data_IF_310694591291
#
_entry.id   IF_310694591291
#
_cell.length_a   1.000
_cell.length_b   1.000
_cell.length_c   1.000
_cell.angle_alpha   90.00
_cell.angle_beta   90.00
_cell.angle_gamma   90.00
#
_symmetry.space_group_name_H-M   'P 1'
#
loop_
_entity.id
_entity.type
_entity.pdbx_description
1 polymer ?
#
# COMPACT_ATOMS: atom_id res chain seq x y z
N UNK A 1 51.33 73.50 23.02
CA UNK A 1 51.98 72.46 22.90
C UNK A 1 50.81 71.33 22.31
N UNK A 2 50.63 70.86 21.47
CA UNK A 2 49.49 69.95 21.12
C UNK A 2 50.20 68.50 20.85
N UNK A 3 49.91 67.83 21.88
CA UNK A 3 50.12 66.34 21.50
C UNK A 3 48.80 65.49 20.78
N UNK A 4 49.51 65.27 19.51
CA UNK A 4 48.45 64.35 18.68
C UNK A 4 47.95 62.70 19.35
N UNK A 5 47.20 62.42 20.03
CA UNK A 5 46.78 60.77 20.13
C UNK A 5 46.28 60.01 18.70
N UNK A 6 46.96 59.22 17.79
CA UNK A 6 46.65 58.40 17.20
C UNK A 6 45.94 57.23 17.26
N UNK A 7 44.82 56.84 17.20
CA UNK A 7 44.08 56.04 17.50
C UNK A 7 44.08 55.30 16.04
N UNK A 8 44.86 53.97 16.34
CA UNK A 8 44.60 52.71 15.62
C UNK A 8 43.69 51.85 16.06
N UNK A 9 42.36 52.23 15.10
CA UNK A 9 41.03 50.77 15.09
C UNK A 9 41.51 49.75 14.41
N UNK A 10 42.26 48.86 15.57
CA UNK A 10 41.48 47.35 15.00
C UNK A 10 40.58 46.99 14.46
N UNK A 11 39.98 46.30 13.38
CA UNK A 11 38.81 46.07 13.13
C UNK A 11 39.46 44.46 13.51
N UNK A 12 38.92 43.95 14.31
CA UNK A 12 38.69 42.62 14.51
C UNK A 12 37.70 41.95 13.40
N UNK A 13 37.87 41.49 12.09
CA UNK A 13 37.37 40.74 11.17
C UNK A 13 37.16 39.50 11.77
N UNK A 14 36.05 39.14 12.49
CA UNK A 14 35.56 37.97 12.67
C UNK A 14 35.16 37.26 11.72
N UNK A 15 35.50 36.66 11.18
CA UNK A 15 35.62 35.24 10.31
C UNK A 15 34.12 34.52 10.36
N UNK A 16 33.31 34.77 10.02
CA UNK A 16 32.06 33.49 10.62
C UNK A 16 32.54 32.28 9.80
N UNK A 17 33.48 31.53 10.16
CA UNK A 17 33.47 29.91 9.85
C UNK A 17 32.29 29.23 9.68
N UNK A 18 31.98 29.23 8.00
CA UNK A 18 30.51 28.40 8.53
C UNK A 18 31.50 26.71 8.22
N UNK A 19 30.91 26.87 9.71
CA UNK A 19 31.08 25.76 10.00
C UNK A 19 30.10 24.74 9.16
N UNK A 20 30.38 23.84 8.31
CA UNK A 20 29.40 22.87 7.63
C UNK A 20 29.21 22.30 8.45
N UNK A 21 28.11 21.76 9.33
CA UNK A 21 27.77 21.16 10.25
C UNK A 21 28.08 19.65 9.29
N UNK A 22 28.97 18.86 10.50
CA UNK A 22 29.46 17.39 10.26
C UNK A 22 28.26 16.51 10.37
N UNK A 23 27.71 15.68 9.11
CA UNK A 23 26.58 15.39 9.72
C UNK A 23 26.67 14.20 10.13
N UNK A 24 25.81 13.85 11.37
CA UNK A 24 25.77 12.71 12.35
C UNK A 24 25.88 11.48 11.77
N UNK A 25 27.11 10.36 11.97
CA UNK A 25 26.91 9.56 11.87
C UNK A 25 26.26 8.16 12.46
N UNK A 26 24.85 7.70 11.97
CA UNK A 26 24.43 6.74 13.33
C UNK A 26 24.38 5.28 13.02
N UNK A 27 24.95 5.10 11.99
CA UNK A 27 25.91 4.10 11.96
C UNK A 27 26.67 2.91 10.91
N UNK A 28 26.89 2.32 10.91
CA UNK A 28 28.56 1.96 9.96
C UNK A 28 28.38 0.41 9.82
N UNK A 29 28.33 0.33 8.18
CA UNK A 29 28.07 -1.14 7.61
C UNK A 29 29.37 -1.03 6.92
N UNK A 30 30.16 -2.52 7.27
CA UNK A 30 31.51 -2.67 6.74
C UNK A 30 32.15 -1.44 6.41
N UNK A 31 32.32 -0.66 5.03
CA UNK A 31 33.25 0.89 4.68
C UNK A 31 32.55 1.83 4.97
N UNK A 32 30.81 1.31 4.52
CA UNK A 32 29.87 2.49 4.68
C UNK A 32 29.32 3.02 5.81
N UNK A 33 29.22 4.31 5.67
CA UNK A 33 27.86 5.10 6.94
C UNK A 33 26.51 4.90 6.47
N UNK A 34 25.88 5.35 7.37
CA UNK A 34 24.38 5.61 7.41
C UNK A 34 24.57 6.77 8.18
N UNK A 35 23.85 7.82 7.77
CA UNK A 35 23.78 9.56 8.69
C UNK A 35 22.61 10.15 8.57
N UNK A 36 22.74 11.01 9.63
CA UNK A 36 21.38 11.77 10.32
C UNK A 36 20.45 11.95 9.00
N UNK A 37 20.92 12.95 8.39
CA UNK A 37 20.44 13.20 7.35
C UNK A 37 19.95 12.78 6.26
N UNK A 38 20.56 11.05 5.85
CA UNK A 38 19.89 9.83 5.17
C UNK A 38 18.26 9.82 5.49
N UNK A 39 18.73 9.24 7.44
CA UNK A 39 17.79 9.16 7.95
C UNK A 39 16.63 10.26 7.98
N UNK A 40 16.65 11.33 7.94
CA UNK A 40 15.75 12.32 7.76
C UNK A 40 14.78 12.27 6.56
N UNK A 41 16.18 12.31 5.19
CA UNK A 41 15.23 12.02 4.03
C UNK A 41 14.67 11.00 4.07
N UNK A 42 14.76 9.53 4.46
CA UNK A 42 13.76 8.88 4.02
C UNK A 42 12.71 8.64 5.15
N UNK A 43 12.62 9.10 6.64
CA UNK A 43 11.58 9.75 7.34
C UNK A 43 10.38 10.61 6.77
N UNK A 44 11.37 11.80 5.84
CA UNK A 44 10.64 12.57 5.02
C UNK A 44 9.59 11.85 4.15
N UNK A 45 9.92 10.85 3.36
CA UNK A 45 9.22 10.38 2.11
C UNK A 45 8.13 9.27 3.24
N UNK A 46 8.88 7.99 3.72
CA UNK A 46 7.89 7.95 4.56
C UNK A 46 6.68 8.33 5.16
N UNK A 47 6.71 9.56 5.31
CA UNK A 47 5.41 10.40 6.06
C UNK A 47 4.68 11.25 5.25
N UNK A 48 5.26 11.57 3.68
CA UNK A 48 4.62 11.89 2.55
C UNK A 48 3.49 10.26 1.98
N UNK A 49 4.16 9.38 2.48
CA UNK A 49 3.11 8.26 1.67
C UNK A 49 2.26 7.97 2.89
N UNK A 50 2.45 8.03 3.81
CA UNK A 50 1.59 7.35 5.10
C UNK A 50 0.32 8.82 5.23
N UNK A 51 0.59 10.14 5.36
CA UNK A 51 -0.09 10.90 5.60
C UNK A 51 -1.53 11.43 4.12
N UNK A 52 -1.18 10.25 3.24
CA UNK A 52 -1.86 9.88 2.41
C UNK A 52 -3.57 8.77 2.74
N UNK A 53 -2.89 8.41 3.23
CA UNK A 53 -3.89 7.20 4.07
C UNK A 53 -3.94 7.19 5.74
N UNK A 54 -3.52 8.26 6.37
CA UNK A 54 -3.52 8.22 8.07
C UNK A 54 -3.13 9.46 8.22
N UNK A 55 -4.08 10.20 9.27
CA UNK A 55 -4.38 11.05 9.86
C UNK A 55 -4.36 11.32 11.10
N UNK A 56 -4.01 12.46 12.31
CA UNK A 56 -3.87 12.53 13.36
C UNK A 56 -3.04 11.39 14.01
N UNK A 57 -3.40 11.05 15.31
CA UNK A 57 -2.61 10.06 16.14
C UNK A 57 -2.60 8.71 15.29
N UNK A 58 -3.51 7.85 14.31
CA UNK A 58 -2.71 7.16 13.87
C UNK A 58 -1.80 7.45 12.96
N UNK A 59 -1.60 8.43 12.35
CA UNK A 59 -0.52 8.82 11.48
C UNK A 59 1.03 8.94 12.28
N UNK A 60 0.70 9.23 13.26
CA UNK A 60 1.71 9.54 14.31
C UNK A 60 2.09 8.31 14.79
N UNK A 61 1.26 7.46 15.29
CA UNK A 61 1.24 5.94 15.56
C UNK A 61 2.64 5.17 15.07
N UNK A 62 2.13 5.14 13.44
CA UNK A 62 2.69 4.64 12.47
C UNK A 62 4.08 5.24 12.20
N UNK A 63 4.38 6.59 12.27
CA UNK A 63 5.76 7.03 11.91
C UNK A 63 6.17 6.65 13.75
N UNK A 64 6.00 6.62 14.41
CA UNK A 64 6.71 5.77 15.43
C UNK A 64 7.23 4.79 15.09
N UNK A 65 6.32 3.32 14.94
CA UNK A 65 6.83 2.18 14.75
C UNK A 65 7.90 2.51 13.77
N UNK A 66 7.86 3.03 12.25
CA UNK A 66 8.88 3.31 11.24
C UNK A 66 9.89 4.14 11.72
N UNK A 67 10.17 4.97 12.83
CA UNK A 67 11.49 5.34 13.33
C UNK A 67 12.25 4.37 14.19
N UNK A 68 11.50 3.28 14.38
CA UNK A 68 11.69 2.81 15.40
C UNK A 68 12.49 1.36 14.49
N UNK A 69 12.27 1.11 13.29
CA UNK A 69 12.82 0.36 12.66
C UNK A 69 13.59 0.75 11.69
N UNK A 70 13.83 2.18 11.90
CA UNK A 70 14.51 3.22 10.63
C UNK A 70 15.51 2.44 10.09
N UNK A 71 16.91 3.06 11.51
CA UNK A 71 18.46 2.45 11.26
C UNK A 71 18.31 0.83 10.55
N UNK A 72 17.67 -0.50 11.21
CA UNK A 72 17.44 -1.78 10.97
C UNK A 72 17.29 -2.21 9.28
N UNK A 73 16.13 -1.17 9.02
CA UNK A 73 15.96 -1.43 7.40
C UNK A 73 16.98 0.09 6.71
N UNK A 74 17.69 0.75 6.87
CA UNK A 74 18.75 1.35 6.07
C UNK A 74 19.86 0.19 6.51
N UNK A 75 20.59 -0.55 7.34
CA UNK A 75 21.51 -1.51 7.84
C UNK A 75 21.02 -2.39 6.24
N UNK A 76 20.14 -3.28 6.70
CA UNK A 76 19.74 -3.88 5.29
C UNK A 76 19.57 -3.69 4.11
N UNK A 77 19.46 -2.21 3.24
CA UNK A 77 19.63 -2.06 2.68
C UNK A 77 20.46 -1.81 1.81
N UNK A 78 21.76 -1.13 2.81
CA UNK A 78 23.20 -1.06 2.76
C UNK A 78 23.83 -2.43 2.72
N UNK A 79 23.72 -3.11 3.07
CA UNK A 79 23.95 -4.79 3.05
C UNK A 79 23.42 -5.33 1.55
N UNK A 80 22.28 -5.41 1.15
CA UNK A 80 21.99 -5.92 0.31
C UNK A 80 22.65 -5.20 -1.31
N UNK A 81 22.86 -4.08 -0.72
CA UNK A 81 23.32 -3.02 -2.08
C UNK A 81 24.74 -3.30 -2.10
N UNK A 82 25.55 -3.52 -1.04
CA UNK A 82 27.11 -4.38 -1.56
C UNK A 82 26.97 -5.46 -1.73
N UNK A 83 26.23 -6.14 -1.62
CA UNK A 83 26.17 -7.82 -1.84
C UNK A 83 26.04 -7.35 -3.55
N UNK A 84 24.64 -6.63 -3.75
CA UNK A 84 24.47 -6.71 -4.96
C UNK A 84 26.09 -6.18 -5.89
N UNK A 85 26.91 -5.13 -5.69
CA UNK A 85 27.85 -4.64 -5.87
C UNK A 85 29.29 -5.79 -6.00
N UNK A 86 28.98 -6.20 -5.19
CA UNK A 86 29.95 -7.32 -4.85
C UNK A 86 29.92 -8.29 -6.04
N UNK A 87 28.59 -8.96 -6.24
CA UNK A 87 28.21 -9.42 -7.53
C UNK A 87 28.36 -9.12 -9.19
N UNK A 88 28.87 -8.34 -8.64
CA UNK A 88 28.55 -7.39 -10.36
C UNK A 88 27.45 -7.32 -10.85
N UNK A 89 26.49 -6.75 -9.98
CA UNK A 89 24.84 -6.10 -10.80
C UNK A 89 25.08 -5.20 -10.95
N UNK A 90 24.56 -4.46 -11.95
CA UNK A 90 24.81 -3.32 -12.65
C UNK A 90 23.35 -3.11 -13.19
N UNK A 91 23.00 -1.28 -12.84
CA UNK A 91 21.87 -0.79 -13.07
C UNK A 91 21.69 -0.58 -15.27
N UNK A 92 20.47 -1.15 -15.71
CA UNK A 92 20.48 -0.61 -17.24
C UNK A 92 20.73 0.83 -17.25
N UNK A 93 21.58 1.87 -18.02
CA UNK A 93 21.49 3.34 -17.76
C UNK A 93 20.11 3.57 -18.73
N UNK A 94 19.67 2.86 -19.48
CA UNK A 94 18.46 3.06 -20.17
C UNK A 94 17.31 3.35 -19.71
N UNK A 95 17.39 2.38 -18.25
CA UNK A 95 16.10 2.39 -17.93
C UNK A 95 16.23 2.90 -16.48
N UNK A 96 17.16 3.54 -16.14
CA UNK A 96 17.66 4.44 -14.96
C UNK A 96 16.39 5.79 -15.44
N UNK A 97 17.36 5.96 -16.77
CA UNK A 97 16.80 7.43 -17.26
C UNK A 97 15.73 7.12 -17.83
N UNK A 98 14.58 6.16 -18.20
CA UNK A 98 13.25 6.27 -18.07
C UNK A 98 12.41 6.01 -16.79
N UNK A 99 12.82 5.67 -16.00
CA UNK A 99 12.28 5.67 -14.63
C UNK A 99 12.50 6.91 -14.08
N UNK A 100 13.73 7.79 -14.14
CA UNK A 100 13.60 9.21 -13.90
C UNK A 100 13.14 10.68 -15.18
N UNK A 101 12.80 9.73 -16.08
CA UNK A 101 11.55 10.63 -17.03
C UNK A 101 10.20 10.12 -16.37
N UNK A 102 9.91 8.98 -15.82
CA UNK A 102 8.31 8.76 -15.12
C UNK A 102 8.71 9.78 -13.91
N UNK A 103 9.54 10.18 -13.30
CA UNK A 103 9.22 10.73 -12.36
C UNK A 103 9.50 12.15 -12.52
N UNK A 104 10.22 12.47 -13.38
CA UNK A 104 9.80 13.96 -14.43
C UNK A 104 8.47 14.15 -14.03
N UNK A 105 7.62 13.47 -15.28
CA UNK A 105 5.93 13.73 -15.36
C UNK A 105 5.27 13.96 -14.46
N UNK A 106 5.40 13.32 -13.41
CA UNK A 106 4.37 13.94 -12.03
C UNK A 106 4.86 15.25 -11.59
N UNK A 107 5.71 15.82 -12.30
CA UNK A 107 5.67 17.15 -11.87
C UNK A 107 4.95 18.54 -13.39
N UNK A 108 4.93 19.73 -12.90
CA UNK A 108 4.62 20.67 -13.78
C UNK A 108 5.14 20.82 -14.80
N UNK A 109 6.48 20.65 -14.17
CA UNK A 109 7.79 20.94 -15.56
C UNK A 109 9.24 20.36 -14.84
N UNK A 110 10.08 20.90 -15.63
CA UNK A 110 11.72 19.95 -15.19
C UNK A 110 12.24 20.50 -14.25
N UNK A 111 12.28 21.99 -14.45
CA UNK A 111 12.36 22.95 -12.95
C UNK A 111 11.55 22.98 -11.48
N UNK A 112 10.50 22.09 -11.86
CA UNK A 112 9.60 21.87 -10.83
C UNK A 112 10.18 20.77 -9.66
N UNK A 113 10.60 19.45 -10.83
CA UNK A 113 11.50 18.63 -10.53
C UNK A 113 12.71 18.86 -9.76
N UNK A 114 13.66 19.57 -10.50
CA UNK A 114 15.07 20.00 -9.94
C UNK A 114 14.88 21.10 -9.15
N UNK A 115 13.81 22.00 -9.00
CA UNK A 115 13.79 22.43 -7.46
C UNK A 115 12.94 21.53 -6.29
N UNK A 116 12.43 20.97 -6.25
CA UNK A 116 12.09 19.53 -5.70
C UNK A 116 12.88 18.98 -4.97
N UNK A 117 13.95 18.62 -5.79
CA UNK A 117 15.45 17.79 -5.60
C UNK A 117 16.41 18.85 -4.49
N UNK A 118 16.62 20.49 -5.07
CA UNK A 118 17.45 20.89 -4.38
C UNK A 118 16.49 21.43 -2.76
N UNK A 119 15.88 21.52 -2.54
CA UNK A 119 14.78 21.64 -1.40
C UNK A 119 14.86 20.56 -0.83
N UNK A 120 15.63 19.44 -0.98
CA UNK A 120 15.92 17.99 -0.16
C UNK A 120 17.63 18.04 -0.50
N UNK A 121 18.25 18.58 -0.77
CA UNK A 121 19.53 18.75 -0.90
C UNK A 121 19.98 17.67 -2.07
N UNK A 122 19.11 17.36 -2.77
CA UNK A 122 19.82 16.63 -3.87
C UNK A 122 20.17 16.83 -4.79
N UNK A 123 20.44 16.18 -6.14
CA UNK A 123 20.78 16.74 -7.62
C UNK A 123 20.22 15.71 -8.53
N UNK A 124 19.85 15.81 -9.15
CA UNK A 124 19.41 14.88 -10.17
C UNK A 124 20.17 13.77 -10.80
N UNK A 125 21.44 14.05 -10.82
CA UNK A 125 22.56 12.53 -10.62
C UNK A 125 22.13 12.14 -9.52
N UNK A 126 22.67 12.63 -7.99
CA UNK A 126 22.04 11.88 -6.54
C UNK A 126 20.93 10.80 -7.07
N UNK A 127 19.46 11.44 -7.45
CA UNK A 127 18.88 10.92 -7.73
C UNK A 127 19.05 9.61 -8.75
N UNK A 128 19.85 9.65 -9.77
CA UNK A 128 19.90 8.92 -10.68
C UNK A 128 21.11 7.60 -10.18
N UNK A 129 21.50 7.67 -9.19
CA UNK A 129 22.48 6.88 -9.03
C UNK A 129 21.58 6.13 -7.58
N UNK A 130 20.24 6.80 -7.07
CA UNK A 130 19.81 6.15 -5.98
C UNK A 130 18.69 5.35 -6.75
N UNK A 131 18.19 5.70 -8.02
CA UNK A 131 17.09 4.85 -8.27
C UNK A 131 18.46 3.56 -9.47
N UNK A 132 19.65 3.89 -9.56
CA UNK A 132 20.51 2.72 -10.20
C UNK A 132 20.67 1.99 -9.04
N UNK A 133 20.73 2.50 -7.78
CA UNK A 133 21.15 1.37 -6.82
C UNK A 133 19.74 0.93 -6.20
N UNK A 134 18.56 0.91 -6.15
CA UNK A 134 17.18 0.56 -6.16
C UNK A 134 17.34 -1.04 -7.11
N UNK A 135 17.47 -0.40 -8.32
CA UNK A 135 17.55 -1.47 -9.26
C UNK A 135 18.23 -2.75 -9.11
N UNK A 136 19.77 -2.42 -9.08
CA UNK A 136 20.46 -3.58 -8.78
C UNK A 136 20.02 -4.20 -7.05
N UNK A 137 19.57 -3.47 -6.30
CA UNK A 137 19.17 -4.23 -5.34
C UNK A 137 17.89 -5.07 -4.99
N UNK A 138 17.04 -4.74 -6.21
CA UNK A 138 16.16 -5.32 -6.73
C UNK A 138 16.35 -6.71 -7.58
N UNK A 139 16.94 -6.19 -8.28
CA UNK A 139 17.73 -7.59 -9.36
C UNK A 139 18.39 -8.95 -8.48
N UNK A 140 19.12 -8.32 -7.37
CA UNK A 140 20.17 -9.42 -6.28
C UNK A 140 18.83 -10.04 -5.66
N UNK A 141 17.68 -9.30 -5.04
CA UNK A 141 16.77 -9.88 -4.39
C UNK A 141 16.07 -11.05 -5.22
N UNK A 142 16.22 -10.74 -6.48
CA UNK A 142 15.25 -11.60 -7.30
C UNK A 142 16.07 -12.43 -7.79
N UNK A 143 17.02 -12.72 -8.14
CA UNK A 143 18.08 -13.62 -8.55
C UNK A 143 18.81 -14.62 -7.39
N UNK A 144 19.18 -14.17 -6.10
CA UNK A 144 19.49 -14.81 -5.02
C UNK A 144 18.37 -15.61 -3.70
N UNK A 145 17.17 -14.98 -4.36
CA UNK A 145 15.92 -15.19 -3.05
C UNK A 145 14.99 -15.66 -4.40
N UNK A 146 14.35 -14.74 -5.02
CA UNK A 146 12.62 -15.24 -5.47
C UNK A 146 13.00 -16.45 -6.68
N UNK A 147 13.80 -16.06 -7.70
CA UNK A 147 14.35 -17.34 -8.34
C UNK A 147 14.69 -18.66 -7.83
N UNK A 148 14.87 -18.62 -6.52
CA UNK A 148 15.20 -20.02 -6.03
C UNK A 148 13.99 -20.75 -5.05
N UNK A 149 13.03 -19.91 -5.33
CA UNK A 149 12.07 -19.88 -4.31
C UNK A 149 10.40 -21.12 -5.48
N UNK A 150 10.99 -22.37 -4.82
CA UNK A 150 9.78 -23.53 -5.58
C UNK A 150 8.87 -24.05 -4.34
N UNK A 151 7.79 -23.72 -5.29
CA UNK A 151 6.56 -24.29 -4.57
C UNK A 151 5.62 -25.92 -5.27
N UNK A 152 6.04 -27.42 -5.07
CA UNK A 152 5.56 -27.91 -5.11
C UNK A 152 4.30 -28.24 -5.58
N UNK A 153 3.89 -29.40 -6.67
CA UNK A 153 2.18 -29.56 -6.69
C UNK A 153 1.93 -29.69 -5.34
N UNK A 154 2.64 -30.91 -5.05
CA UNK A 154 2.18 -31.46 -3.25
C UNK A 154 1.60 -30.37 -2.39
N UNK A 155 2.66 -29.50 -2.18
CA UNK A 155 2.45 -28.36 -1.49
C UNK A 155 1.18 -27.37 -1.58
N UNK A 156 0.56 -27.27 -2.75
CA UNK A 156 -0.96 -26.73 -3.13
C UNK A 156 -1.77 -27.67 -3.33
N UNK A 157 -1.25 -28.66 -3.32
CA UNK A 157 -2.66 -30.07 -2.66
C UNK A 157 -2.83 -29.90 -1.22
N UNK A 158 -2.15 -30.08 -0.59
CA UNK A 158 -2.00 -30.33 0.79
C UNK A 158 -2.50 -28.68 1.55
N UNK A 159 -2.22 -27.73 1.10
CA UNK A 159 -2.95 -26.53 1.21
C UNK A 159 -4.34 -26.44 0.98
N UNK A 160 -4.55 -27.05 -0.11
CA UNK A 160 -6.09 -26.74 -0.13
C UNK A 160 -6.70 -27.71 0.61
N UNK A 161 -6.50 -29.33 0.59
CA UNK A 161 -7.06 -30.00 1.46
C UNK A 161 -6.90 -29.48 3.15
N UNK A 162 -6.12 -29.01 3.55
CA UNK A 162 -6.37 -28.53 4.76
C UNK A 162 -7.45 -27.48 4.61
N UNK A 163 -7.52 -25.97 3.83
CA UNK A 163 -8.45 -25.06 3.91
C UNK A 163 -9.51 -24.90 3.39
N UNK A 164 -10.02 -26.25 2.67
CA UNK A 164 -10.47 -26.01 1.76
C UNK A 164 -12.51 -25.83 2.38
N UNK A 165 -12.45 -26.18 3.83
CA UNK A 165 -13.75 -25.95 4.33
C UNK A 165 -13.63 -24.53 4.75
N UNK A 166 -12.75 -23.83 4.97
CA UNK A 166 -12.90 -22.21 5.64
C UNK A 166 -12.55 -21.25 4.68
N UNK A 167 -11.74 -21.62 3.45
CA UNK A 167 -10.63 -20.67 2.70
C UNK A 167 -11.40 -20.81 1.01
N UNK A 168 -11.79 -22.21 0.40
CA UNK A 168 -12.34 -22.23 -0.62
C UNK A 168 -14.08 -22.38 -0.71
N UNK A 169 -14.74 -22.12 0.53
CA UNK A 169 -15.66 -22.75 0.72
C UNK A 169 -16.57 -21.33 0.33
N UNK A 170 -17.56 -21.40 -0.64
CA UNK A 170 -18.23 -19.97 -0.67
C UNK A 170 -19.48 -20.07 -0.26
N UNK A 171 -20.02 -19.52 0.45
CA UNK A 171 -21.80 -19.22 1.11
C UNK A 171 -21.89 -18.95 -0.34
N UNK A 172 -23.82 -18.96 0.04
CA UNK A 172 -24.88 -18.75 -0.67
C UNK A 172 -24.57 -17.42 -0.89
N UNK A 173 -24.72 -16.82 -2.01
CA UNK A 173 -24.66 -15.53 -2.44
C UNK A 173 -25.90 -15.13 -3.52
N UNK A 174 -26.32 -13.91 -2.98
CA UNK A 174 -27.69 -13.36 -4.24
C UNK A 174 -27.39 -11.82 -5.00
N UNK A 175 -27.72 -12.55 -6.57
CA UNK A 175 -27.37 -10.34 -6.94
C UNK A 175 -28.73 -10.26 -5.98
N UNK A 176 -28.98 -8.75 -5.74
CA UNK A 176 -29.85 -8.34 -5.41
C UNK A 176 -30.21 -6.89 -6.10
N UNK A 177 -31.22 -6.37 -6.33
CA UNK A 177 -31.24 -5.46 -6.95
C UNK A 177 -32.57 -5.09 -5.58
N UNK A 178 -32.09 -3.53 -5.35
CA UNK A 178 -32.62 -2.99 -3.64
C UNK A 178 -32.99 -1.58 -4.25
N UNK A 179 -34.72 -0.98 -3.76
CA UNK A 179 -35.19 -0.01 -3.65
C UNK A 179 -35.25 0.59 -2.09
N UNK A 180 -34.81 1.98 -1.78
CA UNK A 180 -34.82 2.51 -0.68
C UNK A 180 -35.89 3.64 -0.60
N UNK A 181 -36.44 3.92 -0.37
CA UNK A 181 -37.44 5.02 -0.05
C UNK A 181 -38.12 5.51 1.39
N UNK A 182 -37.90 6.75 1.54
CA UNK A 182 -38.42 7.20 3.14
C UNK A 182 -39.61 7.87 3.71
N UNK A 183 -40.02 8.01 2.25
CA UNK A 183 -41.29 8.45 1.76
C UNK A 183 -42.64 7.26 1.81
N UNK A 184 -43.06 7.37 3.21
CA UNK A 184 -44.11 6.26 3.05
C UNK A 184 -45.49 6.51 2.63
N UNK A 185 -45.50 7.61 2.37
CA UNK A 185 -46.88 8.01 1.57
C UNK A 185 -46.62 7.41 -0.10
N UNK A 186 -45.57 7.40 -0.39
CA UNK A 186 -45.37 6.55 -1.90
C UNK A 186 -44.77 5.76 -2.07
N UNK A 187 -44.91 4.58 -0.73
CA UNK A 187 -44.31 3.42 -0.50
C UNK A 187 -45.25 2.38 -1.32
N UNK A 188 -46.50 2.93 -1.30
CA UNK A 188 -47.65 1.81 -1.88
C UNK A 188 -47.14 1.48 -3.47
N UNK A 189 -47.37 2.85 -3.83
CA UNK A 189 -47.65 2.79 -5.51
C UNK A 189 -45.95 2.54 -5.85
N UNK A 190 -44.77 2.75 -4.98
CA UNK A 190 -43.59 2.14 -5.63
C UNK A 190 -43.95 0.44 -5.80
N UNK A 191 -44.44 -0.10 -4.61
CA UNK A 191 -44.25 -1.51 -4.27
C UNK A 191 -45.27 -1.86 -5.70
N UNK A 192 -46.35 -1.70 -5.73
CA UNK A 192 -47.66 -1.79 -6.15
C UNK A 192 -46.74 -1.66 -8.00
N UNK A 193 -46.24 -0.81 -8.12
CA UNK A 193 -45.40 -0.50 -9.98
C UNK A 193 -44.43 -1.52 -9.82
N UNK A 194 -43.36 -1.63 -9.04
CA UNK A 194 -42.65 -2.77 -8.89
C UNK A 194 -43.10 -4.52 -9.21
N UNK A 195 -44.06 -4.81 -8.29
CA UNK A 195 -44.98 -5.84 -8.46
C UNK A 195 -45.81 -6.12 -9.62
N UNK A 196 -46.21 -5.41 -10.15
CA UNK A 196 -46.83 -4.83 -11.45
C UNK A 196 -46.22 -4.86 -12.82
N UNK A 197 -44.17 -5.53 -12.64
CA UNK A 197 -43.91 -5.98 -13.48
C UNK A 197 -42.69 -4.31 -13.80
N UNK A 198 -42.71 -3.15 -13.20
CA UNK A 198 -41.76 -2.15 -13.49
C UNK A 198 -40.53 -2.52 -13.58
N UNK A 199 -39.43 -2.00 -14.50
CA UNK A 199 -38.04 -2.02 -13.87
C UNK A 199 -37.47 -1.46 -12.64
N UNK A 200 -36.76 -1.71 -11.81
CA UNK A 200 -36.34 -1.33 -10.35
C UNK A 200 -35.96 0.02 -10.37
N UNK A 201 -34.55 0.19 -11.92
CA UNK A 201 -34.46 1.37 -11.90
C UNK A 201 -34.98 2.56 -12.58
N UNK A 202 -36.23 2.04 -13.42
CA UNK A 202 -37.25 2.62 -13.60
C UNK A 202 -38.14 3.43 -12.59
N UNK A 203 -38.46 2.13 -11.92
CA UNK A 203 -39.36 2.66 -10.32
C UNK A 203 -38.58 3.85 -9.48
N UNK A 204 -37.25 3.94 -9.11
CA UNK A 204 -36.43 4.51 -8.67
C UNK A 204 -36.49 6.00 -9.60
N UNK A 205 -36.62 6.02 -10.42
CA UNK A 205 -36.73 7.38 -11.38
C UNK A 205 -37.87 8.31 -11.02
N UNK A 206 -38.65 7.85 -10.82
CA UNK A 206 -40.60 7.92 -11.23
C UNK A 206 -40.37 8.34 -9.45
N UNK A 207 -40.60 6.88 -9.11
CA UNK A 207 -40.77 7.68 -7.55
C UNK A 207 -39.78 8.26 -6.87
N UNK A 208 -38.37 8.75 -6.98
CA UNK A 208 -37.77 9.28 -6.64
C UNK A 208 -36.90 8.33 -5.17
N UNK A 209 -36.92 7.13 -5.43
CA UNK A 209 -36.01 6.35 -4.33
C UNK A 209 -34.76 6.13 -4.89
N UNK A 210 -34.16 5.74 -3.84
CA UNK A 210 -32.66 4.94 -4.22
C UNK A 210 -32.33 3.98 -5.03
N UNK A 211 -31.60 3.21 -5.47
CA UNK A 211 -31.00 2.00 -6.48
C UNK A 211 -30.11 1.70 -6.24
N UNK A 212 -29.77 0.16 -6.11
CA UNK A 212 -28.42 -0.49 -5.62
C UNK A 212 -28.72 -2.04 -6.40
N UNK A 213 -27.53 -2.40 -6.90
CA UNK A 213 -27.76 -3.80 -7.39
C UNK A 213 -26.22 -4.44 -6.51
N UNK A 214 -26.43 -5.30 -6.19
CA UNK A 214 -25.24 -5.91 -5.50
C UNK A 214 -25.56 -7.49 -5.28
N UNK A 215 -24.17 -7.69 -5.22
CA UNK A 215 -24.17 -9.50 -4.92
C UNK A 215 -23.49 -9.45 -3.75
N UNK A 216 -24.75 -9.88 -2.71
CA UNK A 216 -24.46 -10.32 -0.92
C UNK A 216 -24.24 -12.03 -0.76
N UNK A 217 -24.17 -11.77 0.28
CA UNK A 217 -24.23 -12.95 1.20
C UNK A 217 -24.97 -12.95 2.43
N UNK A 218 -25.84 -13.80 2.77
CA UNK A 218 -26.86 -13.93 3.94
C UNK A 218 -26.18 -13.10 5.15
N UNK A 219 -25.01 -13.19 5.09
CA UNK A 219 -23.82 -12.62 6.17
C UNK A 219 -23.94 -11.27 6.65
N UNK A 220 -24.02 -10.91 5.16
CA UNK A 220 -23.57 -9.34 4.65
C UNK A 220 -24.73 -8.22 4.98
N UNK A 221 -26.44 -9.13 5.06
CA UNK A 221 -27.00 -8.21 5.29
C UNK A 221 -28.02 -7.72 6.73
N UNK A 222 -27.82 -6.67 6.99
CA UNK A 222 -28.17 -5.83 8.29
C UNK A 222 -29.51 -6.68 9.22
N UNK A 223 -29.40 -7.09 10.31
CA UNK A 223 -30.05 -8.12 10.72
C UNK A 223 -31.73 -7.80 10.61
N UNK A 224 -31.98 -6.31 10.76
CA UNK A 224 -33.24 -6.05 10.79
C UNK A 224 -33.95 -6.26 8.89
N UNK A 225 -33.05 -6.62 8.42
CA UNK A 225 -33.27 -6.72 6.25
C UNK A 225 -33.44 -8.03 6.69
N UNK A 226 -33.03 -9.18 7.40
CA UNK A 226 -32.57 -10.14 6.87
C UNK A 226 -34.11 -11.34 6.40
N UNK A 227 -35.16 -11.02 7.87
CA UNK A 227 -36.33 -11.77 7.07
C UNK A 227 -36.84 -11.16 5.81
N UNK A 228 -36.89 -10.09 5.37
CA UNK A 228 -37.81 -9.91 4.15
C UNK A 228 -36.86 -10.40 2.89
N UNK A 229 -35.42 -10.61 3.30
CA UNK A 229 -34.75 -10.85 2.05
C UNK A 229 -34.54 -12.82 2.22
N UNK A 230 -34.10 -13.10 3.35
CA UNK A 230 -34.25 -14.63 3.72
C UNK A 230 -34.99 -15.96 2.58
N UNK A 231 -36.41 -15.51 2.75
CA UNK A 231 -37.33 -16.29 2.45
C UNK A 231 -37.28 -16.47 0.71
N UNK A 232 -37.06 -14.74 -0.37
CA UNK A 232 -36.91 -14.78 -1.77
C UNK A 232 -36.37 -15.93 -2.00
N UNK A 233 -37.16 -16.16 -3.52
CA UNK A 233 -36.75 -17.17 -4.38
C UNK A 233 -36.06 -15.88 -5.71
N UNK A 234 -35.10 -17.17 -6.28
CA UNK A 234 -35.12 -15.71 -7.53
C UNK A 234 -36.06 -15.49 -8.30
N UNK A 235 -35.67 -14.34 -9.26
CA UNK A 235 -36.92 -13.58 -9.63
C UNK A 235 -38.28 -12.60 -8.69
N UNK A 236 -38.24 -13.09 -7.36
CA UNK A 236 -39.34 -12.94 -6.37
C UNK A 236 -39.16 -11.44 -5.87
N UNK A 237 -39.73 -10.53 -5.50
CA UNK A 237 -40.20 -9.36 -5.07
C UNK A 237 -40.25 -9.34 -3.54
N UNK A 238 -39.84 -8.70 -2.60
CA UNK A 238 -40.22 -8.82 -1.40
C UNK A 238 -41.30 -7.77 -1.42
N UNK A 239 -42.05 -7.99 -0.02
CA UNK A 239 -42.47 -6.68 0.64
C UNK A 239 -41.50 -6.07 1.26
N UNK A 240 -42.61 -4.56 1.46
CA UNK A 240 -41.50 -3.42 1.89
C UNK A 240 -40.83 -4.38 3.67
N UNK A 241 -39.61 -3.80 3.56
CA UNK A 241 -39.08 -4.11 4.96
C UNK A 241 -38.79 -2.31 5.26
N UNK A 242 -39.10 -2.18 6.99
CA UNK A 242 -39.05 -1.36 7.40
C UNK A 242 -37.53 -1.29 8.16
N UNK A 243 -36.85 -0.43 7.64
CA UNK A 243 -35.04 -0.39 8.58
C UNK A 243 -34.87 1.32 8.81
N UNK A 244 -34.44 1.31 9.55
CA UNK A 244 -34.40 3.08 9.55
C UNK A 244 -35.37 3.45 10.26
N UNK A 245 -34.97 4.87 8.95
CA UNK A 245 -35.67 6.31 8.70
C UNK A 245 -36.53 5.46 7.18
N UNK A 246 -36.52 4.26 6.75
CA UNK A 246 -37.41 4.58 5.74
C UNK A 246 -37.32 2.67 5.16
N UNK A 247 -38.07 2.64 4.27
CA UNK A 247 -38.67 1.23 3.47
C UNK A 247 -37.87 0.71 2.56
N UNK A 248 -37.17 -0.75 2.46
CA UNK A 248 -36.24 -1.18 1.39
C UNK A 248 -37.58 -2.42 0.90
N UNK A 249 -37.53 -2.38 -0.82
CA UNK A 249 -37.68 -3.76 -1.55
C UNK A 249 -36.90 -4.07 -2.23
N UNK A 250 -36.50 -6.13 -2.45
CA UNK A 250 -35.61 -6.58 -2.94
C UNK A 250 -36.48 -7.66 -3.97
N UNK A 251 -35.82 -7.37 -4.79
CA UNK A 251 -35.74 -8.26 -5.66
C UNK A 251 -34.23 -9.32 -6.03
N UNK A 252 -34.57 -10.60 -6.03
CA UNK A 252 -33.29 -11.50 -6.50
C UNK A 252 -33.74 -11.96 -8.24
N UNK A 253 -32.54 -11.33 -8.13
CA UNK A 253 -31.75 -11.61 -9.58
C UNK A 253 -31.37 -13.34 -10.03
N UNK A 254 -30.67 -13.83 -8.83
CA UNK A 254 -29.96 -14.48 -8.87
C UNK A 254 -29.21 -15.11 -8.14
N UNK A 255 -29.53 -16.66 -7.15
CA UNK A 255 -29.20 -17.01 -6.45
C UNK A 255 -27.95 -18.11 -6.29
N UNK A 256 -26.68 -17.84 -6.12
CA UNK A 256 -25.52 -19.14 -6.28
C UNK A 256 -25.71 -19.90 -5.41
N UNK A 257 -25.55 -21.30 -5.50
CA UNK A 257 -25.70 -21.77 -4.63
C UNK A 257 -24.08 -21.70 -3.64
N UNK A 258 -24.11 -22.21 -2.55
CA UNK A 258 -22.81 -22.89 -1.60
C UNK A 258 -21.75 -23.39 -2.94
N UNK A 259 -20.97 -23.10 -2.75
CA UNK A 259 -20.25 -24.22 -3.81
C UNK A 259 -18.59 -23.99 -3.09
N UNK A 260 -17.94 -25.37 -2.94
CA UNK A 260 -17.03 -25.71 -2.70
C UNK A 260 -15.44 -25.75 -4.29
N UNK A 261 -14.84 -24.02 -3.80
CA UNK A 261 -13.92 -24.21 -5.34
C UNK A 261 -12.69 -25.50 -5.37
N UNK A 262 -13.17 -25.87 -6.57
CA UNK A 262 -12.14 -26.84 -6.95
C UNK A 262 -10.79 -26.27 -6.76
N UNK A 263 -9.91 -27.18 -6.54
CA UNK A 263 -8.25 -26.93 -6.76
C UNK A 263 -7.98 -26.53 -7.56
N UNK A 264 -8.16 -26.33 -9.03
CA UNK A 264 -8.15 -25.80 -10.22
C UNK A 264 -8.50 -24.54 -10.42
N UNK A 265 -9.61 -24.58 -9.85
CA UNK A 265 -10.08 -22.59 -9.71
C UNK A 265 -8.91 -22.04 -9.10
N UNK A 266 -8.76 -23.17 -7.85
CA UNK A 266 -7.70 -21.73 -6.73
C UNK A 266 -6.43 -21.86 -6.68
N UNK A 267 -5.98 -22.65 -7.64
CA UNK A 267 -4.03 -23.38 -7.52
C UNK A 267 -3.32 -22.11 -7.89
N UNK A 268 -3.52 -21.33 -8.50
CA UNK A 268 -2.74 -19.85 -8.92
C UNK A 268 -2.50 -19.16 -7.81
N UNK A 269 -3.75 -18.77 -7.24
CA UNK A 269 -3.89 -17.98 -5.88
C UNK A 269 -3.27 -18.97 -4.65
N UNK A 270 -3.53 -20.21 -4.57
CA UNK A 270 -2.70 -20.99 -3.36
C UNK A 270 -1.36 -20.93 -3.64
N UNK A 271 -0.87 -21.08 -5.23
CA UNK A 271 0.51 -21.05 -5.48
C UNK A 271 1.21 -19.69 -5.41
N UNK A 272 0.44 -18.66 -5.64
CA UNK A 272 0.75 -17.00 -5.26
C UNK A 272 1.01 -16.73 -4.00
N UNK A 273 0.42 -17.49 -3.02
CA UNK A 273 0.18 -17.39 -1.16
C UNK A 273 1.52 -18.35 -0.80
N UNK A 274 1.62 -19.34 -1.28
CA UNK A 274 2.64 -20.26 -0.77
C UNK A 274 3.89 -19.46 -1.21
N UNK A 275 4.40 -19.27 -2.77
CA UNK A 275 5.57 -18.66 -3.35
C UNK A 275 5.99 -17.50 -2.06
N UNK A 276 5.12 -16.14 -1.99
CA UNK A 276 4.81 -14.98 -1.16
C UNK A 276 4.96 -15.56 0.56
N UNK A 277 4.67 -16.66 0.79
CA UNK A 277 5.31 -17.10 2.77
C UNK A 277 7.14 -17.13 2.38
N UNK A 278 6.74 -18.40 1.20
CA UNK A 278 8.22 -18.78 1.38
C UNK A 278 9.68 -17.81 0.81
N UNK A 279 9.08 -17.09 0.14
CA UNK A 279 10.00 -15.65 0.02
C UNK A 279 9.94 -15.13 1.57
N UNK A 280 9.25 -14.42 1.86
CA UNK A 280 9.07 -13.95 3.15
C UNK A 280 10.46 -14.85 3.66
N UNK A 281 10.31 -16.00 4.43
CA UNK A 281 10.84 -16.98 5.46
C UNK A 281 12.41 -16.76 4.32
N UNK A 282 12.37 -16.90 3.51
CA UNK A 282 13.81 -17.04 2.58
C UNK A 282 14.45 -15.38 2.69
N UNK A 283 14.04 -14.22 2.77
CA UNK A 283 14.51 -12.95 2.22
C UNK A 283 15.09 -12.76 3.91
N UNK A 284 14.40 -13.30 4.86
CA UNK A 284 14.53 -13.25 6.19
C UNK A 284 16.21 -14.03 6.76
N UNK A 285 15.95 -14.92 6.25
CA UNK A 285 17.65 -15.93 6.15
C UNK A 285 18.49 -15.27 5.45
N UNK A 286 18.26 -14.62 4.26
CA UNK A 286 19.21 -14.83 3.37
C UNK A 286 20.36 -12.91 3.62
N UNK A 287 19.15 -11.89 4.27
CA UNK A 287 19.59 -10.86 4.82
C UNK A 287 20.38 -11.23 6.45
N UNK A 288 19.87 -12.34 7.19
CA UNK A 288 20.58 -13.07 8.21
C UNK A 288 22.07 -13.35 7.93
N UNK A 289 21.85 -14.20 7.39
CA UNK A 289 23.71 -14.78 6.77
C UNK A 289 24.03 -13.51 5.60
N UNK A 290 23.30 -12.47 5.64
CA UNK A 290 24.31 -11.25 4.93
C UNK A 290 25.01 -10.73 6.20
N UNK A 291 24.53 -10.19 7.10
CA UNK A 291 24.55 -9.67 8.51
C UNK A 291 25.41 -10.09 9.21
N UNK A 292 25.38 -11.36 9.18
CA UNK A 292 26.86 -12.83 10.01
C UNK A 292 28.19 -12.14 9.53
N UNK A 293 28.14 -11.73 8.20
CA UNK A 293 28.97 -11.18 7.21
C UNK A 293 30.10 -9.92 7.46
N UNK A 294 29.14 -9.36 7.66
CA UNK A 294 29.59 -7.98 7.71
C UNK A 294 29.70 -7.55 9.39
N UNK A 295 30.47 -5.99 9.13
CA UNK A 295 31.01 -5.16 10.36
C UNK A 295 29.41 -4.24 10.50
N UNK A 296 29.34 -4.06 11.46
CA UNK A 296 27.85 -3.30 11.85
C UNK A 296 27.56 -2.55 12.92
N UNK A 297 27.85 -1.59 12.99
CA UNK A 297 28.03 -1.04 14.44
C UNK A 297 27.27 0.58 14.35
N UNK A 298 25.76 0.20 15.50
CA UNK A 298 25.08 1.48 15.55
C UNK A 298 25.40 2.34 17.10
N UNK A 299 25.04 3.44 16.50
CA UNK A 299 25.78 4.52 17.42
C UNK A 299 24.66 4.88 18.34
#
# INVERSE_FOLDING_TARGET
>A
MLARLFFVFCLLWAGVSDVAAVDRIIAVVNQDTITQSEADVYLSIISLQLSRQYKGIELDERMKEEKEQLISKMVEDKIILQEAKRKGYQARLERVKERIAQMKSAFASETDFENSLKQKGLTVKDMEDKVADQMIMREVVEREVRDKIVVSPDEVTKFYEKNKSELFNLTETRTVETLYIENEAMLANLSEAVKNGMDFQEAAKLHKSAYARDTISKEQIRPELQEGFSGLKALEISDPVKAGNGYYIFKIIEILPPKVQSLSEVHDRIYGYLSEEKFAVAMLEWIEGLKEKAYIQIK
#
